data_IF_569876837735
#
_entry.id   IF_569876837735
#
_cell.length_a   1.000
_cell.length_b   1.000
_cell.length_c   1.000
_cell.angle_alpha   90.00
_cell.angle_beta   90.00
_cell.angle_gamma   90.00
#
_symmetry.space_group_name_H-M   'P 1'
#
loop_
_entity.id
_entity.type
_entity.pdbx_description
1 polymer ?
#
# COMPACT_ATOMS: atom_id res chain seq x y z
N UNK A 1 -35.88 58.32 -10.62
CA UNK A 1 -35.19 59.66 -10.36
C UNK A 1 -33.84 59.46 -10.93
N UNK A 2 -33.71 60.53 -12.31
CA UNK A 2 -32.57 60.48 -12.91
C UNK A 2 -32.03 61.05 -12.77
N UNK A 3 -30.19 61.12 -12.43
CA UNK A 3 -29.09 61.80 -11.93
C UNK A 3 -29.52 62.60 -12.82
N UNK A 4 -28.91 64.29 -12.51
CA UNK A 4 -28.26 65.42 -12.70
C UNK A 4 -27.24 64.85 -13.29
N UNK A 5 -26.81 65.72 -14.76
CA UNK A 5 -25.84 65.12 -15.98
C UNK A 5 -23.94 65.29 -14.84
N UNK A 6 -23.96 66.21 -13.88
CA UNK A 6 -22.82 66.60 -13.47
C UNK A 6 -22.76 64.89 -12.31
N UNK A 7 -23.93 64.79 -11.75
CA UNK A 7 -24.39 63.60 -10.94
C UNK A 7 -24.25 62.30 -11.79
N UNK A 8 -23.89 62.12 -12.66
CA UNK A 8 -23.76 60.95 -13.26
C UNK A 8 -21.92 60.84 -14.09
N UNK A 9 -21.57 61.98 -14.42
CA UNK A 9 -20.29 62.15 -14.34
C UNK A 9 -19.35 61.71 -13.23
N UNK A 10 -19.84 62.35 -12.56
CA UNK A 10 -19.20 61.99 -10.77
C UNK A 10 -19.35 60.42 -10.54
N UNK A 11 -20.50 60.15 -10.68
CA UNK A 11 -20.72 58.37 -10.54
C UNK A 11 -19.90 57.81 -11.92
N UNK A 12 -19.75 57.87 -12.69
CA UNK A 12 -19.00 57.47 -13.98
C UNK A 12 -17.32 57.63 -13.51
N UNK A 13 -17.37 58.56 -12.83
CA UNK A 13 -15.80 59.01 -12.37
C UNK A 13 -15.30 58.07 -11.32
N UNK A 14 -16.28 57.77 -10.62
CA UNK A 14 -16.03 57.30 -9.26
C UNK A 14 -15.81 55.49 -9.57
N UNK A 15 -17.01 55.52 -10.10
CA UNK A 15 -16.92 54.10 -10.83
C UNK A 15 -15.33 53.47 -11.58
N UNK A 16 -15.12 54.39 -12.87
CA UNK A 16 -13.57 54.44 -13.39
C UNK A 16 -12.33 53.93 -12.56
N UNK A 17 -12.54 54.90 -11.63
CA UNK A 17 -11.27 54.62 -9.97
C UNK A 17 -11.61 53.77 -9.39
N UNK A 18 -12.41 53.10 -9.46
CA UNK A 18 -13.20 51.93 -8.23
C UNK A 18 -12.36 50.64 -9.47
N UNK A 19 -12.36 51.14 -10.64
CA UNK A 19 -12.42 49.93 -11.66
C UNK A 19 -10.89 49.85 -11.98
N UNK A 20 -10.02 50.82 -12.10
CA UNK A 20 -8.63 50.82 -12.50
C UNK A 20 -7.51 50.39 -11.16
N UNK A 21 -8.69 50.73 -9.45
CA UNK A 21 -8.28 49.88 -8.64
C UNK A 21 -8.76 48.92 -8.38
N UNK A 22 -9.20 48.20 -8.80
CA UNK A 22 -9.79 46.50 -8.23
C UNK A 22 -8.59 46.16 -9.88
N UNK A 23 -8.58 46.33 -10.60
CA UNK A 23 -7.62 45.54 -11.74
C UNK A 23 -6.40 45.93 -11.10
N UNK A 24 -6.01 46.65 -10.43
CA UNK A 24 -4.52 47.11 -10.39
C UNK A 24 -3.96 46.27 -8.94
N UNK A 25 -4.81 46.62 -8.00
CA UNK A 25 -4.50 45.96 -6.23
C UNK A 25 -5.15 44.39 -6.35
N UNK A 26 -5.98 43.92 -7.25
CA UNK A 26 -6.55 42.63 -6.93
C UNK A 26 -6.26 41.69 -8.05
N UNK A 27 -6.64 42.26 -9.15
CA UNK A 27 -6.80 41.55 -10.62
C UNK A 27 -5.65 41.02 -10.78
N UNK A 28 -4.55 42.22 -11.24
CA UNK A 28 -3.33 41.80 -11.60
C UNK A 28 -2.47 41.21 -10.50
N UNK A 29 -2.33 41.08 -9.18
CA UNK A 29 -2.22 40.11 -8.06
C UNK A 29 -2.21 38.80 -8.17
N UNK A 30 -3.79 38.43 -8.44
CA UNK A 30 -4.48 37.44 -8.59
C UNK A 30 -3.96 36.48 -10.09
N UNK A 31 -3.63 36.98 -10.80
CA UNK A 31 -3.34 37.06 -12.44
C UNK A 31 -1.34 36.36 -12.27
N UNK A 32 -0.86 36.97 -11.33
CA UNK A 32 0.30 36.87 -11.43
C UNK A 32 0.53 35.57 -10.46
N UNK A 33 -0.06 35.47 -9.33
CA UNK A 33 0.10 34.17 -8.30
C UNK A 33 -0.23 33.25 -9.26
N UNK A 34 -1.12 33.02 -10.05
CA UNK A 34 -2.35 31.87 -10.49
C UNK A 34 -1.60 32.00 -11.52
N UNK A 35 -0.25 32.81 -12.65
CA UNK A 35 0.77 32.01 -12.98
C UNK A 35 1.76 31.24 -12.79
N UNK A 36 2.06 31.67 -11.51
CA UNK A 36 3.33 31.47 -10.80
C UNK A 36 2.39 29.37 -10.51
N UNK A 37 1.47 29.43 -9.54
CA UNK A 37 0.97 28.03 -9.67
C UNK A 37 0.87 26.81 -10.56
N UNK A 38 0.52 27.20 -12.08
CA UNK A 38 0.72 26.99 -13.16
C UNK A 38 1.80 26.18 -12.84
N UNK A 39 1.38 24.22 -12.97
CA UNK A 39 2.74 23.62 -13.56
C UNK A 39 3.14 23.77 -14.22
N UNK A 40 4.66 23.84 -14.46
CA UNK A 40 5.60 24.34 -15.10
C UNK A 40 5.84 23.14 -16.31
N UNK A 41 4.94 23.67 -17.32
CA UNK A 41 4.89 22.30 -18.48
C UNK A 41 6.15 21.72 -18.67
N UNK A 42 6.48 20.13 -18.55
CA UNK A 42 7.96 19.83 -18.50
C UNK A 42 7.74 19.70 -20.64
N UNK A 43 9.56 19.47 -20.02
CA UNK A 43 10.43 19.56 -21.74
C UNK A 43 9.71 18.18 -22.14
N UNK A 44 9.97 18.21 -23.79
CA UNK A 44 9.75 16.85 -23.46
C UNK A 44 10.85 15.80 -23.45
N UNK A 45 11.85 16.10 -22.99
CA UNK A 45 13.06 15.23 -22.31
C UNK A 45 12.86 14.73 -21.18
N UNK A 46 12.02 15.61 -20.18
CA UNK A 46 11.30 15.60 -18.84
C UNK A 46 10.45 14.22 -19.08
N UNK A 47 9.71 14.49 -20.22
CA UNK A 47 8.44 13.56 -19.98
C UNK A 47 9.61 12.09 -20.89
N UNK A 48 10.16 12.32 -21.62
CA UNK A 48 11.31 10.98 -21.98
C UNK A 48 11.79 10.46 -20.78
N UNK A 49 12.44 11.35 -20.09
CA UNK A 49 12.96 10.40 -18.80
C UNK A 49 12.12 10.18 -17.46
N UNK A 50 10.76 10.52 -17.35
CA UNK A 50 9.81 10.17 -16.38
C UNK A 50 9.53 8.66 -17.11
N UNK A 51 9.20 8.95 -18.42
CA UNK A 51 8.49 7.75 -18.72
C UNK A 51 9.31 6.52 -18.76
N UNK A 52 11.25 6.67 -18.89
CA UNK A 52 11.97 5.79 -18.92
C UNK A 52 12.05 5.09 -17.34
N UNK A 53 11.95 6.25 -16.48
CA UNK A 53 11.88 5.74 -14.81
C UNK A 53 10.95 4.57 -14.53
N UNK A 54 9.88 5.30 -15.19
CA UNK A 54 8.23 4.26 -14.94
C UNK A 54 8.12 3.01 -15.60
N UNK A 55 9.05 2.88 -17.20
CA UNK A 55 9.40 1.49 -17.41
C UNK A 55 10.30 1.03 -16.85
N UNK A 56 11.43 1.04 -16.60
CA UNK A 56 12.52 1.06 -15.42
C UNK A 56 11.74 0.23 -13.99
N UNK A 57 11.24 1.16 -13.84
CA UNK A 57 10.47 0.59 -12.21
C UNK A 57 9.18 -0.73 -12.38
N UNK A 58 8.89 -0.31 -13.66
CA UNK A 58 7.99 -1.46 -13.87
C UNK A 58 8.49 -2.68 -14.08
N UNK A 59 9.67 -2.64 -14.07
CA UNK A 59 10.65 -3.86 -14.94
C UNK A 59 11.25 -4.65 -13.38
N UNK A 60 11.80 -3.52 -13.09
CA UNK A 60 12.49 -4.09 -11.40
C UNK A 60 11.54 -4.45 -10.92
N UNK A 61 10.15 -4.27 -10.71
CA UNK A 61 9.51 -4.38 -9.88
C UNK A 61 9.02 -5.90 -10.26
N UNK A 62 8.81 -5.91 -11.28
CA UNK A 62 8.24 -7.54 -11.98
C UNK A 62 9.54 -8.38 -12.09
N UNK A 63 10.81 -8.17 -12.20
CA UNK A 63 11.55 -9.17 -11.77
C UNK A 63 11.84 -9.30 -10.33
N UNK A 64 11.57 -8.77 -9.59
CA UNK A 64 11.33 -9.03 -7.80
C UNK A 64 10.17 -9.70 -7.31
N UNK A 65 9.20 -9.50 -8.27
CA UNK A 65 8.07 -10.34 -8.16
C UNK A 65 8.17 -11.72 -8.07
N UNK A 66 9.17 -12.04 -9.16
CA UNK A 66 9.28 -13.24 -10.17
C UNK A 66 11.13 -14.08 -9.30
N UNK A 67 11.41 -13.15 -9.15
CA UNK A 67 12.33 -13.54 -8.02
C UNK A 67 12.06 -14.58 -6.57
N UNK A 68 10.90 -13.65 -6.01
CA UNK A 68 10.25 -14.54 -5.41
C UNK A 68 9.17 -15.31 -4.79
N UNK A 69 8.97 -16.00 -6.48
CA UNK A 69 7.69 -16.66 -7.07
C UNK A 69 6.30 -16.44 -6.62
N UNK A 70 6.23 -14.99 -6.88
CA UNK A 70 5.10 -14.71 -6.64
C UNK A 70 4.61 -13.75 -8.13
N UNK A 71 5.05 -14.19 -9.29
CA UNK A 71 4.62 -13.95 -10.63
C UNK A 71 3.15 -13.70 -10.97
N UNK A 72 2.22 -15.23 -10.07
CA UNK A 72 0.73 -15.23 -10.35
C UNK A 72 0.04 -14.47 -9.45
N UNK A 73 1.22 -13.29 -8.93
CA UNK A 73 0.28 -12.41 -8.42
C UNK A 73 0.60 -11.16 -8.32
N UNK A 74 1.26 -10.66 -9.16
CA UNK A 74 1.82 -9.44 -9.69
C UNK A 74 1.05 -8.18 -9.64
N UNK A 75 -0.10 -8.46 -10.43
CA UNK A 75 -1.30 -7.64 -10.24
C UNK A 75 -1.77 -7.01 -8.86
N UNK A 76 -1.15 -7.81 -8.14
CA UNK A 76 -2.01 -7.42 -6.53
C UNK A 76 -0.78 -6.50 -5.75
N UNK A 77 0.51 -6.34 -6.44
CA UNK A 77 1.26 -5.75 -6.02
C UNK A 77 0.88 -3.83 -6.23
N UNK A 78 1.19 -3.19 -5.24
CA UNK A 78 0.88 -1.71 -5.39
C UNK A 78 2.16 -1.07 -4.54
N UNK A 79 3.23 -1.50 -5.05
CA UNK A 79 4.03 -1.08 -4.24
C UNK A 79 4.94 0.14 -4.89
N UNK A 80 5.54 1.29 -4.37
CA UNK A 80 6.13 2.29 -4.98
C UNK A 80 7.69 2.35 -4.39
N UNK A 81 7.98 1.51 -3.72
CA UNK A 81 9.59 1.33 -3.23
C UNK A 81 9.57 -0.36 -3.44
N UNK A 82 10.87 -0.60 -3.33
CA UNK A 82 11.44 -1.98 -3.00
C UNK A 82 10.87 -2.67 -2.00
N UNK A 83 11.46 -1.72 -0.94
CA UNK A 83 11.12 -2.24 1.16
C UNK A 83 9.66 -2.35 0.64
N UNK A 84 8.90 -1.29 -0.09
CA UNK A 84 7.36 -1.80 0.57
C UNK A 84 6.87 -2.82 -0.62
N UNK A 85 7.33 -3.34 -1.57
CA UNK A 85 7.45 -4.79 -2.23
C UNK A 85 7.76 -5.79 -1.23
N UNK A 86 8.88 -5.72 -0.58
CA UNK A 86 9.18 -6.81 0.03
C UNK A 86 8.18 -7.01 1.57
N UNK A 87 8.07 -5.82 2.06
CA UNK A 87 7.13 -5.92 3.23
C UNK A 87 5.70 -6.35 2.44
N UNK A 88 5.16 -6.01 1.37
CA UNK A 88 3.80 -6.96 0.55
C UNK A 88 4.56 -8.33 0.39
N UNK A 89 5.36 -8.50 -0.07
CA UNK A 89 5.85 -10.23 -1.07
C UNK A 89 5.81 -10.98 0.31
N UNK A 90 6.30 -10.62 1.98
CA UNK A 90 6.63 -11.07 2.87
C UNK A 90 4.78 -11.40 3.56
N UNK A 91 4.60 -10.10 3.93
CA UNK A 91 2.74 -10.61 3.89
C UNK A 91 1.86 -12.07 3.19
N UNK A 92 2.39 -11.83 2.14
CA UNK A 92 1.58 -12.42 0.81
C UNK A 92 2.34 -14.11 1.49
N UNK A 93 3.58 -14.18 0.95
CA UNK A 93 4.35 -15.48 1.59
C UNK A 93 3.79 -15.75 2.79
N UNK A 94 3.29 -15.04 3.84
CA UNK A 94 3.25 -16.13 5.17
C UNK A 94 1.97 -16.28 5.14
N UNK A 95 0.52 -15.64 4.46
CA UNK A 95 -0.45 -15.79 4.15
C UNK A 95 -0.38 -17.29 3.54
N UNK A 96 0.47 -17.27 3.09
CA UNK A 96 0.16 -19.20 1.66
C UNK A 96 1.06 -19.79 2.37
N UNK A 97 1.74 -19.55 3.34
CA UNK A 97 2.08 -20.64 4.18
C UNK A 97 1.15 -21.08 5.23
N UNK A 98 0.40 -20.00 5.93
CA UNK A 98 -0.45 -20.42 6.94
C UNK A 98 -1.90 -21.40 6.18
N UNK A 99 -2.18 -20.69 4.81
CA UNK A 99 -2.90 -21.77 3.98
C UNK A 99 -2.91 -23.20 3.85
N UNK A 100 -1.54 -23.24 3.31
CA UNK A 100 -0.93 -24.87 2.84
C UNK A 100 -0.70 -25.31 4.25
N UNK A 101 -0.42 -24.67 5.48
CA UNK A 101 -0.39 -25.36 6.52
C UNK A 101 -1.99 -26.41 7.01
N UNK A 102 -3.00 -25.20 6.73
CA UNK A 102 -4.47 -25.26 7.36
C UNK A 102 -5.12 -26.63 6.34
N UNK A 103 -4.15 -26.74 5.06
CA UNK A 103 -4.92 -27.22 4.04
C UNK A 103 -4.36 -28.60 3.90
N UNK A 104 -3.16 -28.78 4.64
CA UNK A 104 -2.02 -30.15 4.94
C UNK A 104 -3.36 -31.02 5.98
N UNK A 105 -3.21 -32.45 5.63
CA UNK A 105 -4.30 -33.61 5.56
C UNK A 105 -3.55 -33.81 7.30
N UNK A 106 -4.30 -33.64 7.95
CA UNK A 106 -3.12 -34.36 9.59
C UNK A 106 -4.16 -35.03 9.49
N UNK A 107 -3.76 -36.19 9.79
CA UNK A 107 -4.38 -37.73 9.78
C UNK A 107 -4.81 -38.09 11.49
N UNK A 108 -6.48 -37.94 10.64
CA UNK A 108 -7.27 -38.55 12.01
C UNK A 108 -7.15 -39.89 12.35
N UNK A 109 -5.95 -40.33 12.72
CA UNK A 109 -5.29 -41.16 13.72
C UNK A 109 -4.39 -41.89 14.36
N UNK A 110 -4.04 -40.70 14.54
CA UNK A 110 -2.67 -41.10 15.54
C UNK A 110 -3.24 -41.07 17.02
N UNK A 111 -3.23 -43.27 16.97
CA UNK A 111 -3.31 -43.72 18.13
C UNK A 111 -2.08 -42.83 18.90
N UNK A 112 -3.32 -42.41 20.53
CA UNK A 112 -2.35 -41.63 21.46
C UNK A 112 -1.65 -42.92 22.06
N UNK A 113 0.10 -42.75 21.64
CA UNK A 113 0.82 -43.63 21.94
C UNK A 113 0.30 -44.34 23.67
N UNK A 114 0.40 -45.10 23.71
CA UNK A 114 0.03 -45.87 24.64
C UNK A 114 1.07 -45.83 25.89
N UNK A 115 0.63 -45.66 27.18
CA UNK A 115 1.06 -45.12 28.37
C UNK A 115 2.35 -46.06 28.12
N UNK A 116 2.49 -46.98 27.81
CA UNK A 116 3.93 -47.67 27.54
C UNK A 116 5.08 -47.48 27.03
N UNK A 117 4.06 -46.94 25.68
CA UNK A 117 5.34 -46.71 24.38
C UNK A 117 5.81 -44.66 24.55
N UNK A 118 4.95 -44.02 25.52
CA UNK A 118 5.45 -42.98 25.97
C UNK A 118 6.54 -42.93 27.07
N UNK A 119 5.84 -43.83 27.67
CA UNK A 119 7.16 -44.23 29.53
C UNK A 119 8.68 -44.85 28.55
N UNK A 120 8.68 -45.59 27.91
CA UNK A 120 9.60 -46.31 26.68
C UNK A 120 10.09 -45.31 26.62
N UNK A 121 9.76 -44.23 26.13
CA UNK A 121 10.76 -42.87 25.17
C UNK A 121 11.44 -42.31 26.30
N UNK A 122 10.50 -41.86 27.18
CA UNK A 122 11.31 -40.88 28.61
C UNK A 122 12.07 -41.62 29.59
N UNK A 123 12.19 -43.24 29.46
CA UNK A 123 13.08 -44.06 30.40
C UNK A 123 12.45 -44.24 31.39
N UNK A 124 11.12 -43.78 31.53
CA UNK A 124 10.24 -43.96 33.11
C UNK A 124 9.93 -45.78 33.35
N UNK A 125 10.82 -46.26 33.66
CA UNK A 125 10.42 -47.14 34.19
C UNK A 125 9.51 -48.11 35.18
N UNK A 126 8.76 -46.99 36.42
CA UNK A 126 7.51 -47.08 37.14
C UNK A 126 6.51 -47.17 36.26
N UNK A 127 6.32 -46.31 35.08
CA UNK A 127 5.02 -45.70 34.30
C UNK A 127 4.91 -47.25 33.34
N UNK A 128 6.38 -47.72 32.86
CA UNK A 128 6.08 -48.96 32.15
C UNK A 128 5.95 -50.43 32.57
N UNK A 129 6.86 -49.97 34.06
CA UNK A 129 5.90 -51.65 34.66
C UNK A 129 4.56 -51.22 34.81
N UNK A 130 3.86 -50.13 35.44
CA UNK A 130 2.36 -49.92 35.84
C UNK A 130 1.60 -50.38 34.91
N UNK A 131 2.11 -49.71 33.61
CA UNK A 131 1.38 -49.95 32.88
C UNK A 131 1.15 -51.43 32.11
N UNK A 132 2.16 -52.04 32.06
CA UNK A 132 2.04 -53.47 32.17
C UNK A 132 1.27 -54.63 33.01
N UNK A 133 1.53 -53.56 34.55
CA UNK A 133 0.61 -54.46 34.91
C UNK A 133 -0.96 -54.62 35.14
N UNK A 134 -1.39 -52.86 34.89
CA UNK A 134 -2.85 -52.15 34.73
C UNK A 134 -3.55 -53.03 33.74
N UNK A 135 -2.68 -53.58 32.23
CA UNK A 135 -3.11 -54.22 30.86
C UNK A 135 -3.57 -56.09 31.82
N UNK A 136 -2.65 -56.47 32.57
CA UNK A 136 -2.99 -57.81 33.13
C UNK A 136 -3.99 -58.14 34.02
N UNK A 137 -4.67 -57.46 35.08
CA UNK A 137 -5.64 -56.68 36.11
C UNK A 137 -6.92 -56.34 35.87
N UNK A 138 -6.84 -55.55 34.54
CA UNK A 138 -7.70 -54.64 33.66
C UNK A 138 -8.57 -56.07 33.26
#
# INVERSE_FOLDING_TARGET
MEFTPEQQAHIDGLLTEHKEKWETEILAPLQTELAGLKPVAKTDKEKEIEAKEQELWNKEKSLHIKEKGLSDFAEFFNANTIEDLDIQAEKLNKILEAKKLNNAYVPSGHKTADAYAQAEKSGDTQTMIGSKLSKLFS
#
